data_IF_362217286273
#
_entry.id   IF_362217286273
#
_cell.length_a   1.000
_cell.length_b   1.000
_cell.length_c   1.000
_cell.angle_alpha   90.00
_cell.angle_beta   90.00
_cell.angle_gamma   90.00
#
_symmetry.space_group_name_H-M   'P 1'
#
loop_
_entity.id
_entity.type
_entity.pdbx_description
1 polymer ?
#
# COMPACT_ATOMS: atom_id res chain seq x y z
N UNK A 1 -2.66 -11.77 33.39
CA UNK A 1 -1.56 -11.22 32.86
C UNK A 1 -0.60 -10.48 33.96
N UNK A 2 0.66 -11.25 33.76
CA UNK A 2 1.72 -10.52 34.37
C UNK A 2 2.18 -8.68 34.17
N UNK A 3 2.48 -7.88 35.29
CA UNK A 3 2.55 -6.47 34.89
C UNK A 3 3.65 -6.42 33.36
N UNK A 4 3.76 -5.37 32.23
CA UNK A 4 4.18 -5.00 31.69
C UNK A 4 5.67 -5.20 32.13
N UNK A 5 6.73 -5.75 31.68
CA UNK A 5 8.35 -5.32 31.85
C UNK A 5 8.79 -5.02 30.82
N UNK A 6 8.45 -5.18 30.02
CA UNK A 6 9.45 -4.34 28.54
C UNK A 6 8.37 -3.64 27.14
N UNK A 7 8.51 -2.97 26.47
CA UNK A 7 8.09 -2.59 25.43
C UNK A 7 9.19 -2.45 23.93
N UNK A 8 8.56 -2.90 22.82
CA UNK A 8 9.16 -2.48 21.38
C UNK A 8 8.71 -1.51 20.82
N UNK A 9 9.35 -0.94 20.11
CA UNK A 9 9.09 -0.09 18.63
C UNK A 9 9.55 -0.34 17.28
N UNK A 10 8.15 -0.99 16.90
CA UNK A 10 8.53 -1.11 15.74
C UNK A 10 7.92 0.28 14.82
N UNK A 11 9.28 1.32 13.93
CA UNK A 11 9.47 2.21 13.70
C UNK A 11 9.59 1.84 12.13
N UNK A 12 8.18 2.63 12.19
CA UNK A 12 7.87 2.30 10.14
C UNK A 12 8.02 3.85 9.17
N UNK A 13 8.84 3.54 8.15
CA UNK A 13 9.04 4.66 7.32
C UNK A 13 7.99 5.14 6.23
N UNK A 14 7.55 5.52 5.23
CA UNK A 14 7.21 5.51 4.04
C UNK A 14 7.32 4.42 2.86
N UNK A 15 8.21 3.91 3.21
CA UNK A 15 8.63 2.97 2.28
C UNK A 15 8.39 1.34 2.91
N UNK A 16 7.42 1.24 4.41
CA UNK A 16 6.87 0.34 5.14
C UNK A 16 8.25 -0.75 5.24
N UNK A 17 9.41 0.09 5.31
CA UNK A 17 10.46 -0.35 6.00
C UNK A 17 10.68 -0.10 7.62
N UNK A 18 10.98 -1.30 8.39
CA UNK A 18 10.98 -1.39 9.64
C UNK A 18 12.74 -0.23 10.27
N UNK A 19 12.80 0.29 11.61
CA UNK A 19 13.61 0.65 11.75
C UNK A 19 14.54 -0.36 12.59
N UNK A 20 15.86 -0.49 12.71
CA UNK A 20 16.91 -1.88 13.48
C UNK A 20 17.81 -1.18 13.69
N UNK A 21 18.23 -1.74 15.15
CA UNK A 21 19.38 -1.56 15.41
C UNK A 21 20.22 -2.73 15.76
N UNK A 22 21.94 -2.41 16.02
CA UNK A 22 22.67 -3.84 16.77
C UNK A 22 23.25 -3.18 17.94
N UNK A 23 23.30 -4.33 18.54
CA UNK A 23 23.29 -4.25 19.53
C UNK A 23 25.25 -4.58 19.30
N UNK A 24 25.91 -3.46 20.75
CA UNK A 24 26.80 -4.05 20.62
C UNK A 24 27.44 -5.31 21.21
N UNK A 25 28.50 -5.95 21.01
CA UNK A 25 29.45 -6.91 21.12
C UNK A 25 29.51 -7.14 22.45
N UNK A 26 29.68 -6.12 23.41
CA UNK A 26 29.91 -6.05 24.73
C UNK A 26 28.56 -6.58 25.59
N UNK A 27 27.17 -6.26 24.90
CA UNK A 27 26.01 -6.84 25.69
C UNK A 27 25.83 -8.26 26.32
N UNK A 28 25.97 -8.11 27.59
CA UNK A 28 25.34 -9.19 28.12
C UNK A 28 23.93 -10.06 27.64
N UNK A 29 22.91 -9.82 27.11
CA UNK A 29 22.03 -10.30 26.61
C UNK A 29 22.04 -9.82 25.10
N UNK A 30 21.57 -10.85 24.28
CA UNK A 30 21.89 -10.97 23.29
C UNK A 30 22.94 -10.14 22.49
N UNK A 31 24.27 -9.89 22.64
CA UNK A 31 25.69 -9.47 22.19
C UNK A 31 25.19 -9.62 20.18
N UNK A 32 25.52 -7.92 19.49
CA UNK A 32 25.69 -8.25 18.29
C UNK A 32 24.53 -8.90 17.40
N UNK A 33 23.40 -9.06 18.16
CA UNK A 33 22.44 -8.91 17.31
C UNK A 33 21.53 -7.74 16.83
N UNK A 34 20.57 -8.25 16.10
CA UNK A 34 19.94 -6.98 15.53
C UNK A 34 18.31 -7.01 16.10
N UNK A 35 17.85 -5.71 16.41
CA UNK A 35 17.07 -5.77 17.29
C UNK A 35 16.05 -4.73 16.92
N UNK A 36 14.67 -4.24 17.80
CA UNK A 36 14.09 -3.09 17.38
C UNK A 36 14.04 -2.47 18.26
N UNK A 37 14.00 -1.31 18.55
CA UNK A 37 13.97 -0.09 19.54
C UNK A 37 13.22 -0.20 20.90
N UNK A 38 13.74 -0.25 22.20
CA UNK A 38 13.04 -0.16 23.33
C UNK A 38 13.85 -1.01 24.64
N UNK A 39 12.71 -0.97 25.95
CA UNK A 39 13.43 -1.34 26.67
C UNK A 39 13.14 -1.74 27.95
N UNK A 40 13.13 -1.39 29.33
CA UNK A 40 12.62 -1.84 30.44
C UNK A 40 11.49 -0.64 30.89
N UNK A 41 10.37 -0.74 31.89
CA UNK A 41 9.74 0.31 32.27
C UNK A 41 10.47 0.46 33.68
N UNK A 42 10.54 1.73 33.69
CA UNK A 42 10.62 2.24 34.84
C UNK A 42 9.18 2.26 36.17
N UNK A 43 10.35 2.56 37.55
CA UNK A 43 9.04 2.44 38.41
C UNK A 43 7.94 3.82 38.42
N UNK A 44 6.78 3.18 38.03
CA UNK A 44 5.55 4.75 38.09
C UNK A 44 5.12 5.02 36.52
N UNK A 45 6.00 4.26 35.77
CA UNK A 45 6.15 4.39 34.17
C UNK A 45 5.36 3.50 33.48
N UNK A 46 3.99 4.16 32.36
CA UNK A 46 3.05 3.52 32.13
C UNK A 46 4.21 3.14 30.08
N UNK A 47 3.43 1.94 29.84
CA UNK A 47 4.26 1.40 28.80
C UNK A 47 4.42 1.93 27.52
N UNK A 48 3.43 3.14 27.73
CA UNK A 48 3.11 4.35 26.23
C UNK A 48 4.41 5.35 27.05
N UNK A 49 5.00 5.86 28.13
CA UNK A 49 5.55 6.61 28.58
C UNK A 49 6.87 5.55 28.30
N UNK A 50 7.24 4.33 28.90
CA UNK A 50 8.44 4.26 28.52
C UNK A 50 8.89 3.65 26.94
N UNK A 51 7.59 3.87 26.08
CA UNK A 51 7.85 3.50 24.73
C UNK A 51 8.61 5.02 24.13
N UNK A 52 7.94 5.91 24.47
CA UNK A 52 8.17 7.24 23.98
C UNK A 52 10.37 7.48 24.62
N UNK A 53 10.25 7.35 26.12
CA UNK A 53 11.51 7.62 26.61
C UNK A 53 12.38 6.72 25.78
N UNK A 54 12.61 5.30 25.33
CA UNK A 54 13.22 4.53 24.98
C UNK A 54 13.54 5.03 23.55
N UNK A 55 12.71 5.08 22.85
CA UNK A 55 12.24 5.59 21.53
C UNK A 55 13.21 7.33 21.27
N UNK A 56 13.34 8.41 22.25
CA UNK A 56 13.87 9.23 22.52
C UNK A 56 15.62 9.18 22.86
N UNK A 57 15.39 8.02 23.71
CA UNK A 57 16.58 8.24 24.21
C UNK A 57 17.97 7.03 23.36
N UNK A 58 17.45 6.29 22.78
CA UNK A 58 17.98 5.25 21.28
C UNK A 58 18.20 6.29 20.18
N UNK A 59 17.03 6.69 19.65
CA UNK A 59 17.04 7.41 18.27
C UNK A 59 17.30 8.55 18.47
N UNK A 60 16.86 9.35 19.36
CA UNK A 60 16.84 11.12 19.13
C UNK A 60 15.61 11.30 18.59
N UNK A 61 14.53 10.72 18.22
CA UNK A 61 13.30 10.80 17.47
C UNK A 61 11.73 10.89 18.65
N UNK A 62 11.08 10.91 18.62
CA UNK A 62 9.66 11.83 19.33
C UNK A 62 8.87 10.83 18.89
N UNK A 63 7.79 9.79 19.23
CA UNK A 63 7.14 9.08 19.34
C UNK A 63 5.92 10.24 19.24
N UNK A 64 5.08 10.05 17.48
CA UNK A 64 4.11 11.32 17.55
C UNK A 64 3.22 9.96 18.05
N UNK A 65 2.86 9.09 17.37
CA UNK A 65 1.40 8.00 17.13
C UNK A 65 1.77 6.85 17.90
N UNK A 66 0.99 5.83 18.68
CA UNK A 66 1.30 4.63 18.87
C UNK A 66 -0.21 4.15 17.86
N UNK A 67 0.27 3.78 16.23
CA UNK A 67 -0.67 3.32 15.55
C UNK A 67 -1.20 1.73 15.71
N UNK A 68 -0.68 0.68 16.46
CA UNK A 68 -1.75 0.12 17.23
C UNK A 68 -0.35 -1.14 18.26
N UNK A 69 -1.10 -1.72 18.89
CA UNK A 69 -0.04 -3.03 19.27
C UNK A 69 0.00 -4.10 18.30
N UNK A 70 1.14 -4.28 18.52
CA UNK A 70 1.53 -5.46 17.49
C UNK A 70 1.47 -7.02 18.02
N UNK A 71 2.04 -7.14 19.33
CA UNK A 71 2.32 -8.58 19.99
C UNK A 71 2.04 -7.73 21.70
N UNK A 72 1.90 -9.11 22.08
CA UNK A 72 1.98 -8.42 23.78
C UNK A 72 2.62 -10.59 24.20
N UNK A 73 3.27 -10.52 24.50
CA UNK A 73 3.88 -11.83 24.79
C UNK A 73 5.18 -11.80 25.65
N UNK A 74 5.48 -13.31 26.25
CA UNK A 74 6.25 -13.80 27.46
C UNK A 74 7.45 -14.14 26.77
N UNK A 75 8.89 -13.98 27.59
CA UNK A 75 10.18 -14.46 27.56
C UNK A 75 10.60 -14.73 28.15
N UNK A 76 11.54 -15.39 28.51
CA UNK A 76 12.42 -16.05 29.92
C UNK A 76 13.64 -15.90 29.62
N UNK A 77 14.63 -15.10 30.62
CA UNK A 77 15.87 -15.34 30.72
C UNK A 77 16.70 -15.53 31.82
N UNK A 78 17.46 -16.30 32.12
CA UNK A 78 17.83 -16.76 33.33
C UNK A 78 16.87 -17.46 34.31
N UNK A 79 16.21 -17.62 33.97
CA UNK A 79 14.63 -18.23 34.63
C UNK A 79 13.82 -17.03 35.20
N UNK A 80 13.97 -15.94 34.23
CA UNK A 80 12.83 -14.67 35.30
C UNK A 80 12.24 -14.07 33.32
N UNK A 81 10.80 -14.68 33.62
CA UNK A 81 9.50 -14.58 32.86
C UNK A 81 9.33 -13.30 32.78
N UNK A 82 9.56 -12.67 31.50
CA UNK A 82 9.07 -11.10 31.60
C UNK A 82 7.80 -11.13 30.33
N UNK A 83 7.11 -10.01 31.00
CA UNK A 83 6.26 -9.87 29.60
C UNK A 83 6.13 -8.39 28.43
N UNK A 84 6.45 -8.30 27.56
CA UNK A 84 7.04 -7.32 26.62
C UNK A 84 5.30 -6.86 25.61
N UNK A 85 5.24 -6.16 25.75
CA UNK A 85 4.26 -5.24 24.42
C UNK A 85 4.96 -4.89 23.73
N UNK A 86 4.41 -5.05 22.23
CA UNK A 86 5.09 -4.31 20.71
C UNK A 86 4.52 -3.66 20.29
N UNK A 87 4.53 -2.02 20.17
CA UNK A 87 3.97 -1.35 19.03
C UNK A 87 4.43 -0.60 18.35
N UNK A 88 3.42 -0.64 17.02
CA UNK A 88 3.86 0.07 15.88
C UNK A 88 3.85 1.66 15.96
N UNK A 89 4.58 2.19 15.57
CA UNK A 89 4.83 3.31 15.73
C UNK A 89 5.48 4.69 14.75
N UNK A 90 4.73 5.66 14.85
CA UNK A 90 4.94 6.69 13.95
C UNK A 90 5.85 7.60 14.98
N UNK A 91 7.21 8.64 14.02
CA UNK A 91 7.99 9.48 14.98
C UNK A 91 7.82 10.56 14.40
N UNK A 92 8.14 11.84 14.66
CA UNK A 92 8.69 12.76 14.64
C UNK A 92 10.51 13.31 14.32
N UNK A 93 11.12 13.78 13.81
CA UNK A 93 12.91 13.69 13.33
C UNK A 93 12.98 13.42 12.07
N UNK A 94 14.48 13.17 12.03
CA UNK A 94 15.09 13.05 10.11
C UNK A 94 15.81 11.39 10.50
N UNK A 95 14.95 10.92 9.87
CA UNK A 95 14.90 9.40 9.86
C UNK A 95 16.12 9.17 8.88
N UNK A 96 16.91 10.08 8.40
CA UNK A 96 17.88 9.71 7.62
C UNK A 96 19.13 10.16 8.73
N UNK A 97 18.95 10.35 9.64
CA UNK A 97 20.33 10.87 10.75
C UNK A 97 19.27 9.70 11.61
N UNK A 98 19.03 9.02 12.31
CA UNK A 98 19.02 8.14 13.97
C UNK A 98 20.07 8.61 14.45
N UNK A 99 20.13 8.94 16.20
CA UNK A 99 21.07 8.84 16.80
C UNK A 99 21.02 7.37 17.47
N UNK A 100 22.30 6.97 17.57
CA UNK A 100 22.77 5.99 18.24
C UNK A 100 22.96 6.06 19.69
N UNK A 101 22.41 5.27 20.56
CA UNK A 101 23.04 5.45 22.55
C UNK A 101 24.37 4.45 21.89
N UNK A 102 25.40 5.20 22.28
CA UNK A 102 27.11 5.08 22.73
C UNK A 102 27.01 4.37 23.66
N UNK A 103 27.56 3.21 23.39
CA UNK A 103 27.81 1.91 23.99
C UNK A 103 26.93 0.69 24.56
N UNK A 104 25.53 1.36 23.59
CA UNK A 104 24.70 0.00 23.65
C UNK A 104 24.27 -0.03 21.98
N UNK A 105 24.24 0.40 20.99
CA UNK A 105 24.04 0.15 19.94
C UNK A 105 25.53 0.56 18.46
N UNK A 106 25.85 0.25 17.88
CA UNK A 106 26.70 0.32 17.01
C UNK A 106 26.86 0.62 15.50
N UNK A 107 25.43 -0.05 15.34
CA UNK A 107 24.90 -0.04 13.85
C UNK A 107 23.36 0.30 13.81
N UNK A 108 22.87 0.55 12.20
CA UNK A 108 21.31 0.63 12.57
C UNK A 108 20.94 0.78 10.75
N UNK A 109 19.68 0.02 10.69
CA UNK A 109 19.51 -0.31 9.02
C UNK A 109 17.89 -0.02 8.85
N UNK A 110 17.58 0.12 7.59
CA UNK A 110 16.26 -0.12 7.51
C UNK A 110 16.10 -1.30 7.03
N UNK A 111 15.07 -2.24 7.31
CA UNK A 111 14.46 -3.63 6.97
C UNK A 111 13.53 -4.04 6.12
N UNK A 112 13.41 -4.24 4.90
CA UNK A 112 12.23 -4.45 4.24
C UNK A 112 11.75 -5.43 4.30
N UNK A 113 11.09 -6.01 3.53
CA UNK A 113 10.91 -7.68 2.91
C UNK A 113 12.08 -8.17 2.60
N UNK A 114 13.22 -7.66 1.84
CA UNK A 114 14.57 -8.66 1.15
C UNK A 114 15.49 -8.76 2.71
N UNK A 115 15.18 -7.97 3.72
CA UNK A 115 16.08 -7.51 4.58
C UNK A 115 15.96 -8.58 5.99
N UNK A 116 14.66 -9.23 5.95
CA UNK A 116 14.68 -9.86 7.27
C UNK A 116 15.36 -10.80 8.14
N UNK A 117 16.42 -11.20 7.24
CA UNK A 117 17.80 -12.35 7.53
C UNK A 117 18.72 -11.30 8.75
N UNK A 118 18.82 -9.82 8.53
CA UNK A 118 19.42 -9.61 9.42
C UNK A 118 18.69 -9.38 10.93
N UNK A 119 17.96 -9.66 11.47
CA UNK A 119 17.59 -10.24 12.75
C UNK A 119 18.08 -11.86 12.73
N UNK A 120 18.33 -12.47 12.31
CA UNK A 120 18.74 -13.58 12.20
C UNK A 120 20.55 -13.73 12.28
N UNK A 121 21.45 -12.81 12.04
CA UNK A 121 22.89 -12.71 12.10
C UNK A 121 22.80 -12.43 13.54
N UNK A 122 24.01 -13.42 13.87
CA UNK A 122 24.39 -14.00 15.19
C UNK A 122 23.15 -14.19 16.52
N UNK A 123 22.66 -13.91 16.18
CA UNK A 123 21.53 -15.33 16.77
C UNK A 123 21.65 -16.83 16.94
N UNK A 124 22.29 -17.49 17.83
CA UNK A 124 22.85 -18.90 17.99
C UNK A 124 21.40 -19.62 18.81
N UNK A 125 20.57 -18.87 19.57
CA UNK A 125 19.52 -19.59 20.12
C UNK A 125 18.41 -20.32 18.71
N UNK A 126 18.40 -19.49 17.67
CA UNK A 126 17.09 -19.90 16.41
C UNK A 126 15.62 -19.16 16.84
N UNK A 127 15.92 -18.17 17.58
CA UNK A 127 14.53 -17.62 17.83
C UNK A 127 14.10 -16.80 16.84
N UNK A 128 12.89 -17.01 16.17
CA UNK A 128 12.58 -16.08 14.97
C UNK A 128 11.47 -15.29 15.31
N UNK A 129 10.83 -15.42 16.39
CA UNK A 129 9.92 -14.27 17.50
C UNK A 129 9.91 -13.12 16.47
N UNK A 130 11.12 -12.19 17.43
CA UNK A 130 11.34 -10.74 16.60
C UNK A 130 11.10 -11.09 14.74
N UNK A 131 11.98 -12.08 14.08
CA UNK A 131 12.28 -11.57 12.79
C UNK A 131 10.39 -11.59 11.78
N UNK A 132 9.90 -13.06 12.81
CA UNK A 132 8.65 -12.93 12.07
C UNK A 132 7.37 -11.64 12.76
N UNK A 133 7.52 -11.04 13.93
CA UNK A 133 7.06 -9.84 14.18
C UNK A 133 7.46 -8.76 13.45
N UNK A 134 8.94 -8.41 13.17
CA UNK A 134 8.93 -7.40 12.30
C UNK A 134 8.28 -7.88 10.77
N UNK A 135 8.77 -8.85 9.97
CA UNK A 135 8.09 -9.73 8.99
C UNK A 135 6.58 -9.25 8.71
N UNK A 136 5.82 -9.44 9.57
CA UNK A 136 4.60 -9.37 9.66
C UNK A 136 4.79 -7.47 9.41
N UNK A 137 5.00 -6.82 10.26
CA UNK A 137 4.76 -5.04 10.40
C UNK A 137 5.40 -5.07 9.13
N UNK A 138 6.17 -5.37 8.45
CA UNK A 138 6.87 -5.05 7.57
C UNK A 138 6.16 -5.23 5.78
N UNK A 139 5.27 -5.85 5.94
CA UNK A 139 4.48 -7.03 5.24
C UNK A 139 2.82 -5.96 5.32
N UNK A 140 2.35 -5.45 6.53
CA UNK A 140 0.99 -5.01 6.43
C UNK A 140 0.80 -3.93 5.92
N UNK A 141 -0.18 -3.85 5.43
CA UNK A 141 -0.43 -2.51 4.30
C UNK A 141 -1.96 -1.51 5.53
N UNK A 142 -1.70 -0.24 5.67
CA UNK A 142 -3.22 0.56 6.04
C UNK A 142 -3.57 1.01 4.41
N UNK A 143 -4.92 0.96 3.99
CA UNK A 143 -5.46 1.45 3.54
C UNK A 143 -6.58 2.58 3.56
N UNK A 144 -7.07 3.28 3.20
CA UNK A 144 -8.35 3.74 3.90
C UNK A 144 -9.16 3.91 4.84
N UNK A 145 -9.72 2.65 4.47
CA UNK A 145 -10.54 2.05 5.13
C UNK A 145 -10.19 0.18 5.81
N UNK A 146 -9.00 -0.18 5.26
CA UNK A 146 -9.02 -1.61 5.62
C UNK A 146 -7.10 -1.42 6.58
N UNK A 147 -7.33 -2.42 7.32
CA UNK A 147 -5.84 -2.99 7.36
C UNK A 147 -5.89 -4.09 7.13
N UNK A 148 -4.72 -4.72 6.23
CA UNK A 148 -4.40 -5.99 5.14
C UNK A 148 -3.28 -5.97 6.35
N UNK A 149 -3.04 -7.55 6.71
CA UNK A 149 -2.33 -8.55 7.62
C UNK A 149 -1.78 -9.43 7.06
N UNK A 150 -0.75 -9.74 6.99
CA UNK A 150 -0.08 -11.13 6.00
C UNK A 150 -0.76 -12.58 6.87
N UNK A 151 -0.87 -13.08 6.50
CA UNK A 151 -1.65 -14.78 6.88
C UNK A 151 -0.47 -15.14 7.16
N UNK A 152 -0.40 -15.73 8.57
CA UNK A 152 0.83 -15.76 9.51
C UNK A 152 -0.19 -16.77 10.28
N UNK A 153 1.38 -18.14 10.74
CA UNK A 153 0.63 -19.09 12.04
C UNK A 153 0.49 -18.35 13.18
N UNK A 154 0.40 -18.96 14.40
CA UNK A 154 0.64 -18.84 15.77
C UNK A 154 2.11 -18.84 16.02
N UNK A 155 3.00 -18.13 16.26
CA UNK A 155 4.54 -18.23 16.81
C UNK A 155 4.97 -17.88 17.49
N UNK A 156 3.89 -17.90 18.56
CA UNK A 156 4.45 -17.45 19.89
C UNK A 156 4.68 -16.05 20.38
N UNK A 157 4.54 -15.61 19.53
CA UNK A 157 4.66 -13.69 19.30
C UNK A 157 3.30 -12.84 18.68
N UNK A 158 2.96 -13.86 17.75
CA UNK A 158 1.62 -13.09 16.56
C UNK A 158 0.91 -14.69 17.09
N UNK A 159 -1.32 -14.07 17.18
CA UNK A 159 -1.73 -15.05 17.48
C UNK A 159 -2.21 -15.94 16.25
N UNK A 160 -1.89 -15.33 15.14
CA UNK A 160 -1.99 -16.12 13.83
C UNK A 160 -3.15 -15.98 13.71
N UNK A 161 -3.63 -16.80 12.11
CA UNK A 161 -4.78 -16.08 11.81
C UNK A 161 -5.70 -17.21 11.07
N UNK A 162 -5.60 -18.42 11.86
CA UNK A 162 -6.58 -19.70 11.47
C UNK A 162 -7.83 -19.48 12.21
N UNK A 163 -8.20 -18.75 12.73
CA UNK A 163 -9.65 -18.40 13.31
C UNK A 163 -10.13 -17.00 11.83
N UNK A 164 -9.57 -16.50 11.86
CA UNK A 164 -9.83 -15.99 10.57
C UNK A 164 -10.24 -16.42 9.10
N UNK A 165 -9.35 -17.31 9.01
CA UNK A 165 -9.81 -18.05 7.75
C UNK A 165 -11.21 -19.15 7.85
N UNK A 166 -11.47 -19.51 9.22
CA UNK A 166 -12.44 -20.40 9.52
C UNK A 166 -13.92 -19.33 9.71
N UNK A 167 -13.60 -18.34 10.09
CA UNK A 167 -14.62 -17.22 10.20
C UNK A 167 -15.16 -17.20 8.56
N UNK A 168 -14.23 -16.72 7.78
CA UNK A 168 -13.75 -16.25 6.24
C UNK A 168 -14.87 -17.12 5.12
N UNK A 169 -14.09 -18.50 5.63
CA UNK A 169 -14.71 -19.84 4.44
C UNK A 169 -16.22 -20.46 5.31
N UNK A 170 -16.54 -19.99 6.54
CA UNK A 170 -17.72 -20.67 6.94
C UNK A 170 -18.87 -19.29 6.56
N UNK A 171 -18.07 -18.29 5.89
CA UNK A 171 -19.31 -17.24 5.37
C UNK A 171 -19.98 -17.96 4.09
N UNK A 172 -21.28 -18.62 3.67
CA UNK A 172 -22.20 -18.88 2.47
C UNK A 172 -21.28 -18.24 1.61
N UNK A 173 -21.75 -17.06 1.23
CA UNK A 173 -21.40 -16.30 0.09
C UNK A 173 -20.16 -16.70 -0.43
N UNK A 174 -19.10 -17.32 0.36
CA UNK A 174 -17.50 -17.41 0.47
C UNK A 174 -17.08 -18.83 -0.21
N UNK A 175 -18.13 -19.91 0.76
CA UNK A 175 -17.99 -21.04 0.66
C UNK A 175 -18.30 -21.98 -0.72
N UNK A 176 -19.27 -21.07 -1.70
CA UNK A 176 -19.93 -21.30 -2.44
C UNK A 176 -18.82 -21.68 -4.13
N UNK A 177 -17.51 -20.75 -4.16
CA UNK A 177 -16.66 -20.79 -4.47
C UNK A 177 -15.80 -21.70 -4.40
N UNK A 178 -15.51 -22.23 -3.28
CA UNK A 178 -14.16 -22.95 -2.75
C UNK A 178 -14.81 -24.87 -2.03
N UNK A 179 -14.03 -25.68 -2.63
CA UNK A 179 -14.16 -26.78 -2.52
C UNK A 179 -13.33 -27.31 -1.09
N UNK A 180 -13.48 -26.88 -0.11
CA UNK A 180 -13.22 -26.26 1.16
C UNK A 180 -13.77 -26.04 2.40
N UNK A 181 -13.60 -27.40 3.10
CA UNK A 181 -14.01 -26.62 4.83
C UNK A 181 -13.19 -25.52 5.44
N UNK A 182 -14.10 -24.71 6.25
CA UNK A 182 -13.63 -23.34 7.44
C UNK A 182 -12.36 -24.31 7.85
N UNK A 183 -12.25 -25.98 8.30
CA UNK A 183 -11.30 -26.21 8.92
C UNK A 183 -9.47 -26.33 7.94
N UNK A 184 -10.21 -26.86 6.80
CA UNK A 184 -9.37 -26.73 5.77
C UNK A 184 -8.66 -25.94 5.46
N UNK A 185 -9.24 -24.60 5.38
CA UNK A 185 -8.78 -23.39 4.97
C UNK A 185 -7.85 -22.85 6.10
N UNK A 186 -8.01 -22.85 7.50
CA UNK A 186 -7.21 -22.79 8.50
C UNK A 186 -6.13 -23.39 9.02
N UNK A 187 -6.08 -24.73 8.20
CA UNK A 187 -4.62 -26.24 8.02
C UNK A 187 -4.17 -25.51 6.96
N UNK A 188 -4.31 -24.96 5.85
CA UNK A 188 -3.60 -24.12 5.12
C UNK A 188 -2.84 -22.58 5.63
N UNK A 189 -2.87 -22.41 6.85
CA UNK A 189 -1.70 -21.26 7.34
C UNK A 189 -0.26 -21.30 7.39
N UNK A 190 0.24 -22.31 7.84
CA UNK A 190 1.33 -22.81 7.94
C UNK A 190 1.62 -22.64 6.35
N UNK A 191 1.20 -23.16 5.14
CA UNK A 191 1.51 -23.11 3.44
C UNK A 191 1.31 -21.10 3.32
N UNK A 192 0.40 -21.04 3.75
CA UNK A 192 0.52 -19.34 3.48
C UNK A 192 1.18 -18.20 3.80
N UNK A 193 1.51 -18.87 5.00
CA UNK A 193 2.62 -17.97 5.62
C UNK A 193 4.56 -18.29 5.05
N UNK A 194 4.67 -20.06 4.34
CA UNK A 194 5.69 -20.16 4.10
C UNK A 194 5.70 -19.40 2.29
N UNK A 195 4.55 -19.53 1.84
CA UNK A 195 4.62 -18.02 0.58
C UNK A 195 5.42 -17.12 0.75
N UNK A 196 4.75 -16.94 1.57
CA UNK A 196 5.63 -15.23 1.76
C UNK A 196 6.77 -14.87 2.44
N UNK A 197 7.08 -16.08 3.01
CA UNK A 197 8.91 -15.99 3.06
C UNK A 197 9.58 -16.52 2.08
N UNK A 198 9.19 -17.97 0.97
CA UNK A 198 9.87 -18.05 -0.01
C UNK A 198 9.36 -16.79 -1.22
N UNK A 199 8.67 -16.71 -1.30
CA UNK A 199 8.05 -15.93 -2.39
C UNK A 199 8.06 -14.25 -2.69
N UNK A 200 8.37 -13.88 -1.33
CA UNK A 200 8.16 -12.68 -1.20
C UNK A 200 6.43 -12.13 -1.11
N UNK A 201 5.52 -12.67 -1.52
CA UNK A 201 3.85 -12.73 -1.89
C UNK A 201 3.20 -13.45 -1.27
N UNK A 202 2.19 -13.33 -0.68
CA UNK A 202 1.36 -14.10 -0.13
C UNK A 202 -0.09 -13.13 -0.13
N UNK A 203 -0.84 -13.58 0.60
CA UNK A 203 -2.29 -13.25 1.31
C UNK A 203 -2.27 -12.42 2.36
N UNK A 204 -3.05 -11.32 2.59
CA UNK A 204 -3.35 -10.74 3.57
C UNK A 204 -4.80 -11.34 4.33
N UNK A 205 -5.18 -10.94 5.51
CA UNK A 205 -6.07 -10.44 5.80
C UNK A 205 -6.85 -9.20 5.91
N UNK A 206 -7.82 -9.11 5.97
CA UNK A 206 -8.03 -7.46 6.11
C UNK A 206 -9.89 -7.39 7.17
N UNK A 207 -9.20 -6.41 7.91
CA UNK A 207 -10.06 -6.14 8.66
C UNK A 207 -10.43 -4.56 8.56
N UNK A 208 -12.13 -4.39 8.43
CA UNK A 208 -12.31 -2.74 8.72
C UNK A 208 -11.54 -2.07 9.70
N UNK A 209 -11.38 -0.78 9.38
CA UNK A 209 -9.88 0.05 10.16
C UNK A 209 -10.95 0.53 11.17
N UNK A 210 -12.30 1.08 11.07
CA UNK A 210 -12.99 1.23 12.01
C UNK A 210 -13.65 0.50 13.24
N UNK A 211 -14.11 -0.61 12.80
CA UNK A 211 -14.60 -1.62 13.52
C UNK A 211 -14.01 -2.88 13.83
N UNK A 212 -12.68 -2.84 13.50
CA UNK A 212 -12.02 -3.79 13.80
C UNK A 212 -12.91 -5.28 12.89
N UNK A 213 -13.64 -5.74 12.72
CA UNK A 213 -14.58 -6.51 12.04
C UNK A 213 -13.54 -7.49 10.49
N UNK A 214 -13.58 -8.45 10.68
CA UNK A 214 -13.26 -9.40 9.37
C UNK A 214 -13.82 -8.94 8.42
N UNK A 215 -13.34 -8.29 7.05
CA UNK A 215 -13.57 -7.64 5.65
C UNK A 215 -13.31 -9.25 4.71
N UNK A 216 -12.56 -9.85 5.20
CA UNK A 216 -11.95 -10.85 4.20
C UNK A 216 -10.43 -11.04 3.92
N UNK A 217 -10.31 -11.76 2.89
CA UNK A 217 -8.79 -11.73 2.32
C UNK A 217 -8.40 -11.18 1.05
N UNK A 218 -7.13 -11.53 0.67
CA UNK A 218 -6.76 -10.91 -0.56
C UNK A 218 -4.92 -11.09 -0.78
N UNK A 219 -4.62 -10.36 -2.12
CA UNK A 219 -3.14 -10.04 -2.21
C UNK A 219 -2.97 -11.28 -3.33
N UNK A 220 -1.27 -11.26 -2.99
CA UNK A 220 -0.42 -11.71 -4.03
C UNK A 220 -0.48 -13.29 -3.64
N UNK A 221 -0.31 -14.05 -5.16
CA UNK A 221 0.28 -15.63 -4.80
C UNK A 221 1.39 -15.81 -6.17
N UNK A 222 2.05 -16.47 -5.62
CA UNK A 222 2.93 -17.39 -7.24
C UNK A 222 1.72 -18.57 -7.45
N UNK A 223 1.63 -19.15 -9.09
CA UNK A 223 1.37 -19.80 -9.39
C UNK A 223 2.40 -20.58 -9.99
N UNK A 224 2.70 -21.73 -9.43
CA UNK A 224 3.88 -22.58 -9.92
C UNK A 224 4.27 -22.89 -11.07
N UNK A 225 5.12 -22.64 -11.35
CA UNK A 225 6.09 -22.69 -12.98
C UNK A 225 6.10 -24.20 -13.46
N UNK A 226 5.91 -24.15 -14.69
CA UNK A 226 5.69 -25.52 -15.60
C UNK A 226 4.00 -26.29 -15.14
N UNK A 227 3.59 -25.66 -14.76
CA UNK A 227 2.11 -26.50 -14.82
C UNK A 227 1.57 -25.65 -15.93
N UNK A 228 0.16 -26.59 -16.36
CA UNK A 228 -0.66 -26.67 -17.42
C UNK A 228 -1.28 -24.70 -17.50
N UNK A 229 -1.55 -24.74 -15.95
CA UNK A 229 -2.12 -23.21 -15.65
C UNK A 229 -1.36 -21.84 -16.15
N UNK A 230 0.33 -22.28 -15.79
CA UNK A 230 0.86 -21.51 -15.60
C UNK A 230 1.52 -21.20 -17.43
N UNK A 231 1.68 -22.39 -17.92
CA UNK A 231 1.77 -22.09 -19.17
C UNK A 231 1.08 -21.50 -19.92
N UNK A 232 -0.31 -22.01 -19.88
CA UNK A 232 -1.54 -21.57 -20.85
C UNK A 232 -1.68 -19.78 -20.55
N UNK A 233 -1.41 -19.77 -19.31
CA UNK A 233 -1.44 -17.88 -18.92
C UNK A 233 -0.41 -17.10 -19.59
N UNK A 234 1.12 -17.62 -19.59
CA UNK A 234 2.18 -17.05 -19.78
C UNK A 234 2.29 -16.93 -21.61
N UNK A 235 1.38 -17.80 -22.22
CA UNK A 235 1.27 -17.71 -23.59
C UNK A 235 -0.17 -16.42 -23.80
N UNK A 236 -0.84 -15.81 -22.85
CA UNK A 236 -1.68 -15.16 -22.92
C UNK A 236 -1.01 -13.32 -23.41
N UNK A 237 -0.23 -13.08 -21.85
CA UNK A 237 0.16 -12.24 -21.37
C UNK A 237 1.95 -12.11 -21.06
N UNK A 238 2.57 -12.78 -21.94
CA UNK A 238 3.70 -13.41 -22.20
C UNK A 238 4.80 -13.81 -21.58
N UNK A 239 6.09 -13.68 -21.52
CA UNK A 239 6.91 -14.56 -21.07
C UNK A 239 7.90 -14.01 -19.93
N UNK A 240 7.50 -12.44 -20.10
CA UNK A 240 8.17 -11.98 -18.54
C UNK A 240 7.50 -12.07 -17.51
N UNK A 241 5.83 -12.37 -17.80
CA UNK A 241 5.37 -12.53 -16.09
C UNK A 241 5.93 -13.39 -15.53
N UNK A 242 6.68 -13.16 -14.59
CA UNK A 242 6.87 -14.12 -13.30
C UNK A 242 6.32 -15.10 -12.06
N UNK A 243 4.99 -15.41 -12.65
CA UNK A 243 3.93 -16.14 -12.09
C UNK A 243 3.07 -15.11 -11.18
N UNK A 244 2.97 -13.84 -10.76
CA UNK A 244 2.22 -13.37 -9.91
C UNK A 244 0.95 -13.07 -10.15
N UNK A 245 -0.13 -13.91 -9.31
CA UNK A 245 -1.30 -13.83 -9.70
C UNK A 245 -1.64 -12.63 -7.71
N UNK A 246 -3.50 -11.49 -8.37
CA UNK A 246 -3.97 -11.09 -7.93
C UNK A 246 -5.24 -11.69 -7.86
N UNK A 247 -5.85 -12.30 -6.07
CA UNK A 247 -7.06 -12.45 -5.84
C UNK A 247 -7.73 -12.25 -4.77
N UNK A 248 -8.35 -12.07 -4.67
CA UNK A 248 -9.74 -11.74 -2.97
C UNK A 248 -10.93 -12.38 -2.72
N UNK A 249 -10.97 -12.49 -1.75
CA UNK A 249 -12.32 -13.00 -1.08
C UNK A 249 -13.41 -12.46 0.12
N UNK A 250 -14.17 -11.70 -0.02
CA UNK A 250 -14.65 -10.36 1.04
C UNK A 250 -16.05 -11.62 1.36
N UNK A 251 -16.31 -11.69 2.71
CA UNK A 251 -17.48 -11.89 3.90
C UNK A 251 -19.20 -11.19 3.37
N UNK A 252 -19.93 -11.47 2.89
CA UNK A 252 -20.75 -11.45 2.52
C UNK A 252 -21.46 -9.77 2.92
N UNK A 253 -21.21 -9.36 3.62
CA UNK A 253 -21.49 -8.24 4.86
C UNK A 253 -20.22 -6.83 4.39
N UNK A 254 -19.51 -7.45 3.72
CA UNK A 254 -18.38 -6.41 3.14
C UNK A 254 -18.62 -6.05 1.68
N UNK A 255 -19.01 -6.45 1.44
CA UNK A 255 -19.24 -6.35 -0.48
C UNK A 255 -20.08 -4.95 -0.66
N UNK A 256 -20.38 -4.95 -1.92
CA UNK A 256 -20.97 -3.34 -2.19
C UNK A 256 -19.85 -2.25 -1.83
N UNK A 257 -19.19 -2.46 -1.27
CA UNK A 257 -18.37 -1.02 -0.17
C UNK A 257 -17.32 -0.83 -1.21
N UNK A 258 -16.88 -1.41 -2.42
CA UNK A 258 -15.31 -1.51 -2.92
C UNK A 258 -14.23 -1.94 -2.35
N UNK A 259 -13.71 -2.21 -1.42
CA UNK A 259 -13.25 -3.24 -0.22
C UNK A 259 -11.95 -3.73 -1.06
N UNK A 260 -12.83 -4.51 -1.92
CA UNK A 260 -12.68 -5.76 -2.80
C UNK A 260 -10.87 -5.38 -3.98
N UNK A 261 -12.04 -4.28 -4.63
CA UNK A 261 -11.29 -3.02 -5.24
C UNK A 261 -9.99 -2.23 -4.44
N UNK A 262 -9.86 -1.66 -3.48
CA UNK A 262 -9.04 -0.98 -2.43
C UNK A 262 -7.92 -2.05 -2.04
N UNK A 263 -8.34 -3.50 -1.05
CA UNK A 263 -7.47 -4.48 -1.20
C UNK A 263 -6.76 -4.66 -2.42
N UNK A 264 -7.09 -4.86 -3.52
CA UNK A 264 -6.60 -5.18 -4.86
C UNK A 264 -5.41 -4.11 -5.06
N UNK A 265 -5.91 -2.90 -4.78
CA UNK A 265 -4.90 -1.56 -5.40
C UNK A 265 -3.66 -2.11 -4.56
N UNK A 266 -3.72 -1.99 -3.14
CA UNK A 266 -2.96 -2.30 -2.16
C UNK A 266 -2.12 -3.52 -2.39
N UNK A 267 -2.39 -4.65 -3.26
CA UNK A 267 -1.93 -5.75 -3.85
C UNK A 267 -1.05 -5.80 -5.16
N UNK A 268 -1.41 -4.85 -6.03
CA UNK A 268 -0.64 -4.29 -6.89
C UNK A 268 -0.10 -3.23 -6.89
N UNK A 269 0.45 -2.54 -5.85
CA UNK A 269 1.55 -1.23 -5.09
C UNK A 269 2.30 -2.00 -4.39
N UNK A 270 2.34 -3.36 -3.95
CA UNK A 270 2.88 -4.14 -3.61
C UNK A 270 3.37 -5.18 -4.41
N UNK A 271 3.03 -5.27 -5.14
CA UNK A 271 3.45 -6.06 -6.52
C UNK A 271 4.69 -5.38 -7.28
N UNK A 272 4.18 -4.16 -7.22
CA UNK A 272 5.16 -3.12 -8.39
C UNK A 272 6.50 -2.51 -7.62
N UNK A 273 6.13 -2.09 -6.36
CA UNK A 273 6.72 -1.54 -5.61
C UNK A 273 7.71 -1.73 -4.38
N UNK A 274 7.22 -3.22 -4.01
CA UNK A 274 7.90 -4.14 -3.60
C UNK A 274 8.65 -5.31 -4.38
N UNK A 275 8.12 -5.84 -5.10
CA UNK A 275 8.32 -7.22 -5.40
C UNK A 275 9.41 -6.36 -6.86
N UNK A 276 9.28 -5.40 -7.75
CA UNK A 276 9.18 -5.14 -8.69
C UNK A 276 9.08 -5.85 -10.22
N UNK A 277 7.71 -6.28 -9.68
CA UNK A 277 7.08 -6.98 -10.98
C UNK A 277 6.78 -6.30 -12.24
N UNK A 278 6.79 -7.31 -13.60
CA UNK A 278 7.02 -6.54 -14.58
C UNK A 278 5.07 -6.49 -15.20
N UNK A 279 4.59 -8.13 -14.26
CA UNK A 279 3.31 -7.77 -14.43
C UNK A 279 2.70 -8.37 -13.96
N UNK A 280 1.22 -8.38 -13.48
CA UNK A 280 0.31 -9.43 -12.40
C UNK A 280 -0.60 -9.62 -13.07
N UNK A 281 -1.26 -10.82 -12.81
CA UNK A 281 -2.47 -11.61 -13.68
C UNK A 281 -3.81 -11.65 -12.52
N UNK A 282 -4.77 -11.27 -12.67
CA UNK A 282 -5.71 -11.76 -11.96
C UNK A 282 -6.55 -12.74 -12.87
N UNK A 283 -7.58 -14.08 -12.55
CA UNK A 283 -8.32 -14.90 -13.50
C UNK A 283 -9.37 -15.50 -12.38
N UNK A 284 -10.77 -15.67 -12.88
CA UNK A 284 -11.73 -16.26 -12.43
C UNK A 284 -12.69 -17.13 -13.48
N UNK A 285 -13.46 -17.43 -12.75
CA UNK A 285 -14.67 -18.18 -14.12
C UNK A 285 -15.18 -17.10 -14.51
N UNK A 286 -15.66 -17.58 -15.97
CA UNK A 286 -16.33 -16.60 -16.51
C UNK A 286 -17.77 -16.07 -16.60
N UNK A 287 -18.20 -17.05 -15.47
CA UNK A 287 -19.09 -16.85 -14.85
C UNK A 287 -19.42 -15.71 -13.02
N UNK A 288 -18.22 -15.52 -12.81
CA UNK A 288 -18.01 -14.90 -12.03
C UNK A 288 -17.84 -12.98 -12.57
N UNK A 289 -18.96 -13.25 -12.61
CA UNK A 289 -18.97 -11.11 -13.40
C UNK A 289 -18.63 -10.31 -12.13
N UNK A 290 -18.67 -10.59 -11.17
CA UNK A 290 -18.64 -10.15 -10.09
C UNK A 290 -16.78 -9.88 -9.34
N UNK A 291 -16.24 -10.65 -9.52
CA UNK A 291 -14.38 -10.99 -9.15
C UNK A 291 -14.36 -9.66 -10.70
N UNK A 292 -14.64 -10.13 -11.88
CA UNK A 292 -14.27 -9.50 -13.12
C UNK A 292 -14.63 -7.80 -13.31
N UNK A 293 -15.71 -7.36 -12.59
CA UNK A 293 -15.90 -5.87 -12.57
C UNK A 293 -14.74 -5.33 -11.62
N UNK A 294 -14.00 -6.14 -10.77
CA UNK A 294 -13.23 -5.88 -9.75
C UNK A 294 -11.92 -5.64 -10.65
N UNK A 295 -11.52 -6.37 -11.17
CA UNK A 295 -10.33 -6.46 -12.18
C UNK A 295 -10.24 -5.39 -12.89
N UNK A 296 -11.48 -5.06 -13.63
CA UNK A 296 -11.99 -3.86 -14.35
C UNK A 296 -11.81 -2.36 -13.77
N UNK A 297 -11.89 -2.19 -12.39
CA UNK A 297 -12.38 -1.05 -11.58
C UNK A 297 -10.45 -0.81 -10.79
N UNK A 298 -9.56 -2.37 -11.45
CA UNK A 298 -8.21 -2.20 -10.86
C UNK A 298 -7.37 -1.34 -12.01
N UNK A 299 -8.04 -1.41 -13.30
CA UNK A 299 -7.46 -0.79 -14.45
C UNK A 299 -6.69 -2.07 -15.16
N UNK A 300 -7.51 -3.72 -14.70
CA UNK A 300 -6.52 -4.96 -15.49
C UNK A 300 -7.63 -4.97 -17.05
N UNK A 301 -6.21 -5.17 -17.72
CA UNK A 301 -6.94 -5.74 -18.86
C UNK A 301 -6.96 -7.04 -19.51
N UNK A 302 -8.13 -7.18 -20.41
CA UNK A 302 -8.91 -8.60 -20.46
C UNK A 302 -7.69 -9.18 -21.38
N UNK A 303 -6.94 -10.40 -21.58
CA UNK A 303 -5.96 -10.72 -22.07
C UNK A 303 -6.37 -12.38 -22.75
N UNK A 304 -7.52 -12.88 -22.24
CA UNK A 304 -7.95 -13.95 -22.95
C UNK A 304 -8.99 -15.14 -21.82
N UNK A 305 -8.67 -16.34 -22.63
CA UNK A 305 -9.27 -17.47 -21.50
C UNK A 305 -8.18 -18.04 -21.47
N UNK A 306 -8.34 -18.90 -20.58
CA UNK A 306 -7.91 -20.27 -20.10
C UNK A 306 -8.78 -21.49 -19.56
N UNK A 307 -8.51 -23.03 -19.83
CA UNK A 307 -9.63 -23.64 -18.95
C UNK A 307 -8.91 -24.34 -18.33
N UNK A 308 -9.56 -24.74 -17.03
CA UNK A 308 -9.42 -25.16 -15.75
C UNK A 308 -10.53 -25.62 -15.07
N UNK A 309 -10.24 -26.73 -14.03
CA UNK A 309 -11.63 -27.20 -13.70
C UNK A 309 -11.99 -25.80 -12.51
N UNK A 310 -13.65 -25.70 -13.01
CA UNK A 310 -14.07 -24.41 -12.34
C UNK A 310 -15.77 -24.79 -12.56
N UNK A 311 -16.54 -23.30 -12.42
CA UNK A 311 -17.80 -22.85 -12.91
C UNK A 311 -18.19 -22.82 -13.89
N UNK A 312 -18.94 -23.38 -15.36
CA UNK A 312 -19.46 -22.87 -16.39
C UNK A 312 -20.61 -22.46 -16.40
N UNK A 313 -21.57 -21.52 -16.97
CA UNK A 313 -22.61 -21.37 -17.21
C UNK A 313 -23.39 -22.58 -17.41
N UNK A 314 -24.55 -22.47 -17.24
CA UNK A 314 -25.91 -23.32 -17.64
C UNK A 314 -25.32 -24.90 -17.41
N UNK A 315 -24.15 -25.15 -16.60
CA UNK A 315 -24.17 -26.57 -15.81
C UNK A 315 -24.31 -26.47 -14.24
N UNK A 316 -24.97 -27.63 -13.51
CA UNK A 316 -24.77 -27.06 -12.25
C UNK A 316 -23.88 -27.47 -11.03
N UNK A 317 -22.87 -27.84 -11.79
CA UNK A 317 -21.82 -28.82 -11.14
C UNK A 317 -20.08 -28.19 -11.69
N UNK A 318 -19.38 -27.89 -11.27
CA UNK A 318 -17.84 -28.35 -11.77
C UNK A 318 -17.70 -28.95 -12.72
N UNK A 319 -16.77 -28.20 -13.46
CA UNK A 319 -16.38 -28.69 -15.17
C UNK A 319 -15.07 -29.10 -15.17
N UNK A 320 -14.35 -29.71 -15.20
CA UNK A 320 -12.90 -30.12 -15.63
C UNK A 320 -12.31 -29.16 -16.72
N UNK A 321 -12.63 -28.45 -17.65
CA UNK A 321 -12.47 -27.86 -18.79
C UNK A 321 -13.35 -26.37 -19.00
N UNK A 322 -13.89 -25.69 -17.49
CA UNK A 322 -14.48 -24.54 -17.31
C UNK A 322 -13.35 -23.19 -18.44
N UNK A 323 -14.42 -22.06 -18.85
CA UNK A 323 -13.40 -21.05 -19.24
C UNK A 323 -13.09 -20.17 -18.17
N UNK A 324 -12.01 -19.98 -17.51
CA UNK A 324 -11.34 -18.81 -17.21
C UNK A 324 -11.32 -17.45 -17.37
N UNK A 325 -11.40 -16.08 -17.56
CA UNK A 325 -10.90 -15.18 -17.77
C UNK A 325 -10.39 -14.39 -17.25
N UNK A 326 -9.14 -14.23 -18.08
CA UNK A 326 -7.68 -13.82 -17.41
C UNK A 326 -7.50 -11.83 -17.67
N UNK A 327 -6.91 -11.28 -16.80
CA UNK A 327 -6.79 -10.10 -16.47
C UNK A 327 -5.15 -10.11 -16.53
N UNK A 328 -4.73 -8.72 -16.90
CA UNK A 328 -3.30 -8.56 -16.64
C UNK A 328 -3.42 -7.05 -16.49
N UNK A 329 -2.49 -6.41 -15.41
CA UNK A 329 -2.12 -5.27 -15.26
C UNK A 329 -0.83 -5.21 -15.54
N UNK A 330 0.19 -4.12 -16.01
CA UNK A 330 1.10 -3.56 -15.99
C UNK A 330 1.78 -2.43 -15.95
N UNK A 331 2.67 -1.85 -15.28
CA UNK A 331 3.20 -0.46 -15.35
C UNK A 331 2.69 0.47 -16.36
N UNK A 332 3.01 -0.18 -17.65
CA UNK A 332 2.77 0.56 -18.70
C UNK A 332 1.35 1.11 -19.24
N UNK A 333 0.42 0.09 -18.71
CA UNK A 333 -1.02 0.03 -19.03
C UNK A 333 -1.34 1.47 -18.31
N UNK A 334 -1.17 1.62 -17.27
CA UNK A 334 -1.73 2.43 -16.00
C UNK A 334 -0.50 4.13 -16.67
N UNK A 335 0.47 4.11 -16.93
CA UNK A 335 1.04 5.52 -17.69
C UNK A 335 0.53 5.93 -19.31
N UNK A 336 -0.25 4.13 -19.74
CA UNK A 336 -0.67 5.33 -21.10
C UNK A 336 -1.78 5.54 -20.66
N UNK A 337 -2.97 5.42 -19.90
CA UNK A 337 -4.32 5.75 -19.20
C UNK A 337 -3.65 7.49 -18.58
N UNK A 338 -2.91 7.31 -17.92
CA UNK A 338 -2.22 8.84 -17.20
C UNK A 338 -2.13 9.62 -18.70
N UNK A 339 -1.85 9.34 -19.38
CA UNK A 339 -0.92 10.16 -20.75
C UNK A 339 -2.43 10.48 -21.74
N UNK A 340 -3.18 9.67 -21.74
CA UNK A 340 -4.24 9.82 -22.00
C UNK A 340 -5.40 10.97 -21.44
N UNK A 341 -5.06 11.04 -20.19
CA UNK A 341 -5.97 11.78 -19.31
C UNK A 341 -5.23 13.22 -19.85
N UNK A 342 -3.89 13.44 -19.63
CA UNK A 342 -3.21 14.82 -20.04
C UNK A 342 -3.42 14.93 -21.50
N UNK A 343 -3.24 14.32 -22.43
CA UNK A 343 -3.66 14.73 -23.30
C UNK A 343 -4.63 15.51 -23.63
N UNK A 344 -5.92 14.59 -23.50
CA UNK A 344 -7.35 14.93 -22.94
C UNK A 344 -7.63 16.46 -22.06
N UNK A 345 -6.75 16.65 -21.47
CA UNK A 345 -6.69 17.64 -20.34
C UNK A 345 -5.97 18.67 -21.13
N UNK A 346 -5.14 19.00 -22.10
CA UNK A 346 -4.16 19.84 -22.66
C UNK A 346 -5.45 20.28 -23.97
N UNK A 347 -5.89 19.00 -24.99
CA UNK A 347 -7.08 19.52 -25.66
C UNK A 347 -7.82 19.82 -25.08
N UNK A 348 -8.46 19.97 -24.00
CA UNK A 348 -9.72 20.83 -23.31
C UNK A 348 -9.00 21.84 -22.90
N UNK A 349 -7.69 21.95 -22.81
CA UNK A 349 -7.76 23.82 -22.37
C UNK A 349 -7.33 24.41 -23.46
N UNK A 350 -6.61 24.11 -24.55
CA UNK A 350 -6.41 24.63 -26.07
C UNK A 350 -8.22 25.67 -26.43
N UNK A 351 -8.93 24.62 -26.07
CA UNK A 351 -10.24 25.23 -26.83
C UNK A 351 -10.53 26.09 -26.50
N UNK A 352 -10.29 26.72 -24.87
CA UNK A 352 -10.71 28.15 -23.72
C UNK A 352 -10.09 28.79 -23.22
N UNK A 353 -10.20 29.97 -23.75
CA UNK A 353 -9.55 31.08 -24.16
C UNK A 353 -9.81 31.78 -22.59
N UNK A 354 -10.20 31.50 -21.44
CA UNK A 354 -10.57 31.84 -20.39
C UNK A 354 -9.72 31.00 -19.34
N UNK A 355 -9.00 30.12 -19.77
CA UNK A 355 -7.44 29.17 -19.15
C UNK A 355 -6.33 29.96 -19.40
N UNK A 356 -5.53 30.09 -17.85
CA UNK A 356 -4.22 31.06 -18.35
C UNK A 356 -3.26 29.98 -18.39
N UNK A 357 -3.72 28.64 -17.89
CA UNK A 357 -2.27 27.25 -17.49
C UNK A 357 -2.93 26.14 -16.99
N UNK A 358 -2.23 25.16 -17.19
CA UNK A 358 -2.89 24.17 -17.24
C UNK A 358 -1.37 23.49 -16.39
N UNK A 359 -1.20 22.57 -15.74
CA UNK A 359 -0.10 21.77 -15.13
C UNK A 359 -0.69 20.38 -14.52
N UNK A 360 0.43 19.68 -14.41
CA UNK A 360 0.38 18.08 -13.62
C UNK A 360 1.60 18.40 -12.63
N UNK A 361 1.25 18.37 -11.72
CA UNK A 361 1.83 18.38 -10.59
C UNK A 361 1.79 16.94 -9.62
N UNK A 362 3.07 17.10 -8.66
CA UNK A 362 2.85 15.38 -7.90
C UNK A 362 3.48 14.56 -8.68
N UNK A 363 3.24 13.20 -8.14
CA UNK A 363 4.45 12.18 -7.86
C UNK A 363 3.99 11.93 -9.38
N UNK A 364 3.10 11.81 -10.76
CA UNK A 364 3.34 11.90 -11.82
C UNK A 364 4.26 12.87 -12.34
N UNK A 365 4.11 14.06 -12.21
CA UNK A 365 5.16 15.33 -12.97
C UNK A 365 6.85 14.62 -12.56
N UNK A 366 6.76 14.04 -11.67
CA UNK A 366 8.16 14.03 -10.63
C UNK A 366 8.67 12.53 -11.13
N UNK A 367 8.19 11.55 -11.52
CA UNK A 367 8.46 10.17 -12.47
C UNK A 367 8.48 9.34 -10.84
N UNK A 368 7.53 9.76 -9.96
CA UNK A 368 7.70 8.72 -9.09
C UNK A 368 6.13 8.01 -8.38
N UNK A 369 5.24 7.97 -9.36
CA UNK A 369 3.76 7.83 -9.09
C UNK A 369 3.98 6.14 -8.45
N UNK A 370 3.31 5.68 -8.23
CA UNK A 370 2.74 4.55 -7.43
C UNK A 370 1.70 3.95 -8.33
N UNK A 371 0.85 2.84 -8.26
CA UNK A 371 -0.07 2.14 -8.91
C UNK A 371 -1.36 2.66 -8.20
N UNK A 372 -1.39 3.44 -7.04
CA UNK A 372 -2.42 4.12 -5.84
C UNK A 372 -2.20 5.60 -5.98
N UNK A 373 -1.52 6.05 -7.37
CA UNK A 373 -1.17 7.55 -7.19
C UNK A 373 -2.59 7.84 -7.98
N UNK A 374 -3.11 9.41 -7.69
CA UNK A 374 -3.59 9.86 -8.03
C UNK A 374 -2.91 10.47 -9.42
N UNK A 375 -3.64 11.35 -10.34
CA UNK A 375 -3.21 12.28 -11.10
C UNK A 375 -3.62 13.78 -10.54
N UNK A 376 -3.17 14.40 -10.39
CA UNK A 376 -3.01 15.82 -10.11
C UNK A 376 -2.89 16.92 -10.82
N UNK A 377 -3.78 17.93 -11.60
CA UNK A 377 -3.86 18.68 -11.96
C UNK A 377 -3.87 20.09 -11.87
N UNK A 378 -3.19 21.07 -12.01
CA UNK A 378 -3.65 22.73 -12.05
C UNK A 378 -4.10 22.96 -13.17
N UNK A 379 -5.65 23.80 -12.60
CA UNK A 379 -5.86 24.88 -13.38
C UNK A 379 -5.91 26.20 -13.40
N UNK A 380 -5.20 27.03 -13.98
CA UNK A 380 -5.39 28.23 -13.68
C UNK A 380 -6.43 28.72 -15.01
N UNK A 381 -7.43 29.73 -14.79
CA UNK A 381 -8.71 30.07 -14.95
C UNK A 381 -8.82 31.48 -14.67
N UNK A 382 -9.47 32.66 -15.59
CA UNK A 382 -9.65 33.87 -15.05
C UNK A 382 -11.22 34.03 -14.36
N UNK A 383 -12.11 32.43 -14.71
CA UNK A 383 -13.33 31.92 -14.24
C UNK A 383 -13.72 31.13 -13.48
N UNK A 384 -13.35 31.30 -12.21
CA UNK A 384 -12.98 29.45 -11.88
C UNK A 384 -14.57 29.25 -11.46
N UNK A 385 -15.53 30.06 -11.32
CA UNK A 385 -17.13 29.77 -10.18
C UNK A 385 -17.39 29.19 -11.64
N UNK A 386 -17.75 29.24 -12.88
CA UNK A 386 -17.50 28.28 -14.40
C UNK A 386 -17.43 27.03 -14.13
N UNK A 387 -16.43 26.17 -13.60
CA UNK A 387 -15.83 24.84 -13.59
C UNK A 387 -16.27 24.45 -12.34
N UNK A 388 -16.67 25.46 -11.06
CA UNK A 388 -17.12 24.98 -9.75
C UNK A 388 -18.50 24.69 -9.84
N UNK A 389 -19.56 25.42 -10.57
CA UNK A 389 -20.92 25.45 -10.88
C UNK A 389 -21.41 24.61 -11.48
N UNK A 390 -20.46 23.94 -12.64
CA UNK A 390 -21.04 22.88 -13.97
C UNK A 390 -19.82 22.01 -13.87
N UNK A 391 -20.14 20.52 -13.92
CA UNK A 391 -19.32 19.34 -13.93
C UNK A 391 -19.51 18.56 -15.84
N UNK A 392 -19.96 19.83 -16.55
CA UNK A 392 -19.86 18.98 -17.66
C UNK A 392 -18.48 18.90 -18.39
N UNK A 393 -17.66 19.59 -17.90
CA UNK A 393 -16.18 19.39 -18.08
C UNK A 393 -15.38 18.38 -18.31
N UNK A 394 -15.75 17.94 -16.95
CA UNK A 394 -15.18 16.58 -16.34
C UNK A 394 -15.27 15.16 -17.16
N UNK A 395 -16.40 15.42 -18.07
CA UNK A 395 -16.08 14.60 -19.00
C UNK A 395 -15.02 14.38 -19.87
N UNK A 396 -14.28 15.02 -20.25
CA UNK A 396 -13.15 15.26 -21.26
C UNK A 396 -12.03 14.68 -20.45
N UNK A 397 -12.03 14.58 -18.77
CA UNK A 397 -11.13 13.62 -18.09
C UNK A 397 -11.64 12.42 -17.66
N UNK A 398 -12.22 11.92 -18.42
CA UNK A 398 -13.26 10.65 -18.27
C UNK A 398 -13.87 10.62 -17.29
N UNK A 399 -14.31 11.37 -16.24
CA UNK A 399 -15.07 11.08 -15.24
C UNK A 399 -15.84 10.26 -15.01
N UNK A 400 -16.20 8.95 -14.17
CA UNK A 400 -17.61 8.24 -14.18
C UNK A 400 -18.09 8.79 -12.76
N UNK A 401 -17.63 9.48 -12.26
CA UNK A 401 -18.09 9.84 -10.27
C UNK A 401 -17.04 11.02 -9.75
N UNK A 402 -17.72 11.51 -9.55
CA UNK A 402 -16.89 13.10 -8.55
C UNK A 402 -16.90 12.14 -7.31
N UNK A 403 -16.00 12.27 -6.92
CA UNK A 403 -15.28 11.39 -5.32
C UNK A 403 -15.77 12.55 -4.49
N UNK A 404 -15.02 13.53 -4.54
CA UNK A 404 -14.72 14.79 -3.75
C UNK A 404 -14.72 16.01 -4.51
N UNK A 405 -14.93 17.10 -3.52
CA UNK A 405 -14.95 19.02 -3.61
C UNK A 405 -14.19 19.41 -2.07
N UNK A 406 -13.03 19.94 -2.41
CA UNK A 406 -12.42 20.38 -1.48
C UNK A 406 -11.78 21.45 -1.59
N UNK A 407 -11.97 22.88 -0.05
CA UNK A 407 -11.19 23.92 -0.67
C UNK A 407 -9.93 24.11 -0.03
N UNK A 408 -9.19 24.34 -0.49
CA UNK A 408 -7.94 24.72 0.00
C UNK A 408 -6.87 26.24 0.05
N UNK A 409 -6.99 26.39 0.67
CA UNK A 409 -6.99 27.64 1.29
C UNK A 409 -8.06 29.04 0.50
N UNK A 410 -8.05 30.18 0.33
CA UNK A 410 -8.26 31.12 -0.31
C UNK A 410 -8.61 31.22 -2.06
N UNK A 411 -7.74 30.49 -2.28
CA UNK A 411 -8.06 30.32 -4.00
C UNK A 411 -7.96 28.91 -4.89
N UNK A 412 -7.90 27.80 -4.05
CA UNK A 412 -8.03 26.45 -4.83
C UNK A 412 -9.26 25.80 -4.65
N UNK A 413 -9.79 25.05 -4.89
CA UNK A 413 -10.74 24.28 -5.49
C UNK A 413 -10.69 22.71 -5.55
N UNK A 414 -10.04 21.67 -5.24
CA UNK A 414 -9.87 20.65 -5.33
C UNK A 414 -11.43 20.19 -5.84
N UNK A 415 -11.52 19.62 -7.35
CA UNK A 415 -12.53 18.22 -7.51
C UNK A 415 -11.85 17.23 -7.87
N UNK A 416 -11.84 16.24 -7.05
CA UNK A 416 -11.23 14.40 -7.19
C UNK A 416 -12.58 14.07 -7.85
N UNK A 417 -11.81 13.48 -9.35
CA UNK A 417 -13.25 12.52 -10.01
C UNK A 417 -12.42 10.66 -9.75
N UNK A 418 -12.95 10.23 -10.22
CA UNK A 418 -13.12 8.37 -10.20
C UNK A 418 -13.54 8.35 -12.09
N UNK A 419 -12.19 7.59 -13.08
CA UNK A 419 -12.49 6.89 -13.93
C UNK A 419 -13.07 5.23 -13.78
N UNK A 420 -13.56 4.79 -14.97
CA UNK A 420 -13.90 3.62 -14.91
C UNK A 420 -12.67 2.37 -14.42
N UNK A 421 -11.41 2.73 -14.60
CA UNK A 421 -10.39 1.98 -14.61
C UNK A 421 -10.24 1.91 -13.15
N UNK A 422 -11.16 3.18 -12.00
CA UNK A 422 -10.65 3.51 -10.64
C UNK A 422 -9.07 4.23 -10.60
N UNK A 423 -8.83 4.42 -11.59
CA UNK A 423 -7.54 6.02 -11.53
C UNK A 423 -8.72 6.83 -11.37
N UNK A 424 -8.08 7.89 -9.79
CA UNK A 424 -8.31 9.08 -9.58
C UNK A 424 -7.17 10.16 -10.58
N UNK A 425 -8.21 10.90 -10.22
CA UNK A 425 -7.96 12.56 -10.58
C UNK A 425 -8.61 13.81 -10.08
N UNK A 426 -7.08 14.31 -9.88
CA UNK A 426 -7.42 15.57 -8.78
C UNK A 426 -6.97 16.55 -9.78
N UNK A 427 -8.51 17.47 -9.66
CA UNK A 427 -8.03 18.77 -10.38
C UNK A 427 -8.57 19.91 -9.64
N UNK A 428 -7.48 20.79 -9.28
CA UNK A 428 -7.42 21.98 -8.61
C UNK A 428 -7.48 23.20 -9.22
N UNK A 429 -8.67 23.68 -9.23
CA UNK A 429 -9.68 24.68 -10.33
C UNK A 429 -8.79 26.16 -9.16
N UNK A 430 -8.19 27.46 -9.85
CA UNK A 430 -7.48 28.04 -9.17
C UNK A 430 -7.54 29.56 -10.22
N UNK A 431 -7.27 30.86 -9.58
CA UNK A 431 -7.31 31.86 -10.27
C UNK A 431 -5.70 32.28 -10.57
N UNK A 432 -5.43 33.03 -11.77
CA UNK A 432 -4.03 33.41 -11.57
C UNK A 432 -2.81 33.73 -10.83
N UNK A 433 -3.87 34.23 -9.40
CA UNK A 433 -3.11 34.57 -8.38
C UNK A 433 -2.20 33.66 -7.65
N UNK A 434 -2.94 32.47 -8.14
CA UNK A 434 -1.84 31.17 -7.61
C UNK A 434 -0.65 31.23 -8.43
N UNK A 435 -0.37 31.47 -9.63
CA UNK A 435 1.23 32.04 -10.07
C UNK A 435 1.97 32.59 -9.88
N UNK A 436 1.39 33.94 -8.75
CA UNK A 436 2.14 35.06 -9.02
C UNK A 436 3.72 34.57 -8.20
N UNK A 437 4.77 35.33 -8.51
CA UNK A 437 6.15 35.48 -8.06
C UNK A 437 6.59 35.96 -7.14
N UNK A 438 5.56 37.23 -6.55
CA UNK A 438 6.17 38.19 -5.96
C UNK A 438 4.84 38.84 -4.49
N UNK A 439 4.79 38.25 -3.54
CA UNK A 439 6.34 36.64 -3.17
C UNK A 439 4.87 35.40 -3.55
N UNK A 440 5.87 34.47 -3.95
CA UNK A 440 5.17 33.57 -4.52
C UNK A 440 4.79 32.53 -3.33
N UNK A 441 3.46 32.29 -3.32
CA UNK A 441 3.32 31.63 -1.69
C UNK A 441 3.55 30.34 -1.28
N UNK A 442 4.04 30.17 0.07
CA UNK A 442 4.66 29.15 0.46
C UNK A 442 4.23 27.64 0.46
N UNK A 443 2.93 27.20 0.02
CA UNK A 443 1.97 26.29 -0.33
C UNK A 443 2.06 26.05 -1.99
N UNK A 444 2.06 26.82 -2.64
CA UNK A 444 2.51 27.00 -3.97
C UNK A 444 3.92 26.28 -4.26
N UNK A 445 4.99 27.12 -3.55
CA UNK A 445 6.15 26.85 -3.77
C UNK A 445 6.16 25.28 -3.58
N UNK A 446 5.99 24.85 -2.37
CA UNK A 446 5.92 23.11 -2.21
C UNK A 446 5.55 22.89 -3.01
N UNK A 447 4.46 23.13 -3.75
CA UNK A 447 3.71 21.96 -5.24
C UNK A 447 4.59 21.99 -5.94
N UNK A 448 5.24 23.24 -6.94
CA UNK A 448 6.11 23.06 -7.85
C UNK A 448 7.25 22.30 -7.43
N UNK A 449 8.00 23.01 -6.21
CA UNK A 449 9.18 22.06 -5.77
C UNK A 449 9.44 20.54 -5.89
N UNK A 450 7.51 19.82 -5.63
CA UNK A 450 7.78 18.61 -5.31
C UNK A 450 7.13 18.06 -6.45
N UNK A 451 7.74 18.41 -7.53
CA UNK A 451 7.79 18.43 -9.13
C UNK A 451 5.97 18.73 -9.87
N UNK A 452 6.24 19.57 -10.99
CA UNK A 452 5.51 20.14 -11.94
C UNK A 452 5.92 19.92 -13.13
N UNK A 453 5.09 19.77 -14.02
CA UNK A 453 4.95 19.56 -15.56
C UNK A 453 3.92 20.75 -16.30
N UNK A 454 4.62 21.80 -16.78
CA UNK A 454 3.84 22.26 -17.53
C UNK A 454 3.07 21.57 -18.82
N UNK A 455 1.36 21.70 -18.95
CA UNK A 455 1.08 21.33 -20.16
C UNK A 455 0.19 21.98 -21.28
N UNK A 456 -0.17 23.47 -20.65
CA UNK A 456 -0.20 24.47 -21.91
C UNK A 456 -0.29 25.60 -20.72
N UNK A 457 0.50 26.72 -21.35
CA UNK A 457 1.05 28.00 -20.91
C UNK A 457 0.94 29.26 -21.27
N UNK A 458 -0.28 30.00 -22.56
CA UNK A 458 -0.28 30.83 -23.25
C UNK A 458 0.15 31.95 -23.00
N UNK A 459 0.05 32.30 -21.49
CA UNK A 459 0.87 33.35 -21.20
C UNK A 459 2.32 33.33 -20.23
N UNK A 460 2.63 32.38 -20.07
CA UNK A 460 3.99 31.74 -19.11
C UNK A 460 3.66 32.06 -17.98
N UNK A 461 2.89 32.16 -17.51
CA UNK A 461 2.32 32.43 -15.80
C UNK A 461 2.93 31.08 -15.36
N UNK A 462 2.60 29.98 -15.54
CA UNK A 462 3.24 28.55 -15.22
C UNK A 462 5.17 29.15 -15.25
N UNK A 463 5.44 28.98 -16.73
CA UNK A 463 6.71 29.40 -16.87
C UNK A 463 7.33 30.46 -15.76
N UNK A 464 7.13 31.04 -15.59
CA UNK A 464 7.42 32.43 -14.29
C UNK A 464 7.01 31.70 -13.52
N UNK A 465 6.53 30.96 -12.69
CA UNK A 465 6.09 30.51 -11.00
C UNK A 465 7.30 29.68 -11.04
N UNK A 466 7.64 28.34 -11.66
CA UNK A 466 8.87 27.07 -11.78
C UNK A 466 9.88 28.26 -11.95
N UNK A 467 10.07 29.25 -12.25
CA UNK A 467 11.55 30.20 -12.71
C UNK A 467 11.46 30.74 -11.30
N UNK A 468 10.34 31.23 -10.25
CA UNK A 468 10.51 32.07 -9.25
C UNK A 468 10.68 30.91 -7.68
N UNK A 469 10.49 29.48 -8.36
CA UNK A 469 11.02 28.35 -7.14
C UNK A 469 11.88 27.83 -7.32
N UNK A 470 12.89 28.52 -8.08
CA UNK A 470 14.50 27.29 -8.71
C UNK A 470 14.15 26.26 -9.38
N UNK A 471 13.07 25.60 -10.43
CA UNK A 471 13.38 25.09 -11.35
C UNK A 471 14.19 25.14 -12.33
N UNK A 472 14.35 24.08 -12.93
CA UNK A 472 15.76 23.76 -14.11
C UNK A 472 15.34 25.22 -15.03
N UNK A 473 16.03 25.96 -15.71
CA UNK A 473 15.43 26.68 -17.31
C UNK A 473 15.66 25.49 -18.19
N UNK A 474 14.45 24.88 -18.24
CA UNK A 474 14.17 23.72 -19.32
C UNK A 474 13.44 24.94 -20.42
N UNK A 475 14.05 24.49 -21.81
CA UNK A 475 13.43 24.87 -23.24
C UNK A 475 11.96 24.55 -22.79
N UNK A 476 11.22 25.55 -22.71
CA UNK A 476 9.64 25.85 -22.81
C UNK A 476 9.21 25.29 -23.96
#
# INVERSE_FOLDING_TARGET
MRAVDCVGALIQDAEHRVYLQRRTADRRLLPGIWDIVGGHLEAGETPEQALAREVEEETGWKVRDIVRTVADWEWEWEGRVRREVDYLVAVDGDLTRPRLEAGKHDASAWAGPGDLDLLMENRTDGDRRLRDLVAHVVRTRFTDRLRLEPITGPNGVLPGHGPDLMQLYADPWVARWYDMTPAQAADQVPELQAGWDRDGAGKWIAYDRSTGELAGRGGLSRIPAGTPTAEAIAALVGPNWAGLELGWALVESARGRGLATELGRAGLDYAFTTLNATSVIAFTEQVNTASQAVMKRLGMQYAGEIRAEGWAADTPDVQPTAPFAVYVMNPAVRAQEVDEVVDNAVRWAEDRPDLRGLAMVGSWARGAARMTSDVDLVVLTDSPRTYLENDDWLAAFGAVAVVRRQQWGPHLTEIRIQRASGLEVEIGITATAWAATEPVDPGTRRVVTDGVRVLHDPEQLLAALVRACGGPEADI
#
